data_IF_016636163844
#
_entry.id   IF_016636163844
#
_cell.length_a   1.000
_cell.length_b   1.000
_cell.length_c   1.000
_cell.angle_alpha   90.00
_cell.angle_beta   90.00
_cell.angle_gamma   90.00
#
_symmetry.space_group_name_H-M   'P 1'
#
loop_
_entity.id
_entity.type
_entity.pdbx_description
1 polymer ?
#
# COMPACT_ATOMS: atom_id res chain seq x y z
N UNK A 1 10.51 2.56 24.95
CA UNK A 1 9.25 2.39 24.62
C UNK A 1 9.61 2.18 23.03
N UNK A 2 9.18 0.58 22.60
CA UNK A 2 9.41 0.70 21.27
C UNK A 2 8.66 1.22 20.31
N UNK A 3 8.72 1.96 19.66
CA UNK A 3 8.16 3.09 18.83
C UNK A 3 8.25 1.68 17.58
N UNK A 4 6.49 1.36 16.78
CA UNK A 4 6.09 1.07 16.02
C UNK A 4 7.04 1.04 15.15
N UNK A 5 7.02 -0.04 14.24
CA UNK A 5 7.97 -0.12 12.44
C UNK A 5 6.84 0.41 11.57
N UNK A 6 7.29 0.71 10.43
CA UNK A 6 6.36 1.22 9.28
C UNK A 6 6.76 0.14 7.92
N UNK A 7 5.77 -0.92 7.67
CA UNK A 7 5.82 -1.85 6.29
C UNK A 7 4.63 -0.89 5.39
N UNK A 8 5.68 -1.21 4.19
CA UNK A 8 5.26 -0.63 2.86
C UNK A 8 5.05 -1.62 2.01
N UNK A 9 3.74 -1.58 1.40
CA UNK A 9 3.67 -2.62 0.32
C UNK A 9 3.34 -1.93 -0.57
N UNK A 10 3.56 -2.61 -2.03
CA UNK A 10 3.23 -1.80 -3.22
C UNK A 10 3.54 -3.06 -4.14
N UNK A 11 2.85 -2.76 -5.16
CA UNK A 11 2.62 -3.89 -6.27
C UNK A 11 1.74 -3.41 -7.39
N UNK A 12 2.08 -4.17 -8.77
CA UNK A 12 1.11 -3.55 -9.69
C UNK A 12 -0.54 -4.15 -9.20
N UNK A 13 -1.41 -3.43 -10.08
CA UNK A 13 -2.92 -3.87 -9.89
C UNK A 13 -2.91 -5.25 -10.22
N UNK A 14 -3.81 -6.31 -9.41
CA UNK A 14 -4.05 -7.80 -9.88
C UNK A 14 -2.86 -8.50 -9.46
N UNK A 15 -1.71 -8.19 -8.84
CA UNK A 15 -0.74 -9.09 -7.99
C UNK A 15 -1.10 -10.12 -7.24
N UNK A 16 -2.31 -9.40 -6.52
CA UNK A 16 -2.73 -10.27 -4.82
C UNK A 16 -2.44 -9.49 -4.03
N UNK A 17 -1.67 -8.33 -3.78
CA UNK A 17 -1.47 -7.55 -2.36
C UNK A 17 -2.32 -7.63 -1.63
N UNK A 18 -3.22 -6.45 -1.94
CA UNK A 18 -4.66 -7.11 -0.82
C UNK A 18 -4.91 -8.56 -0.22
N UNK A 19 -4.89 -9.15 -0.80
CA UNK A 19 -4.83 -10.37 -0.20
C UNK A 19 -3.75 -11.15 0.67
N UNK A 20 -2.46 -10.64 0.25
CA UNK A 20 -1.50 -10.64 1.01
C UNK A 20 -1.27 -9.92 2.24
N UNK A 21 -1.93 -8.83 2.14
CA UNK A 21 -1.60 -7.88 3.28
C UNK A 21 -3.16 -8.24 4.36
N UNK A 22 -4.27 -9.26 3.51
CA UNK A 22 -5.26 -9.57 4.72
C UNK A 22 -4.48 -10.62 5.72
N UNK A 23 -4.15 -11.43 5.23
CA UNK A 23 -3.23 -12.42 5.61
C UNK A 23 -2.30 -12.39 6.54
N UNK A 24 -1.59 -11.34 6.59
CA UNK A 24 -0.24 -11.04 7.33
C UNK A 24 -0.99 -10.48 8.76
N UNK A 25 -2.23 -9.35 8.44
CA UNK A 25 -3.11 -8.56 9.63
C UNK A 25 -3.47 -9.54 10.84
N UNK A 26 -4.10 -11.09 10.26
CA UNK A 26 -4.50 -11.84 11.14
C UNK A 26 -3.50 -12.40 11.84
N UNK A 27 -1.86 -12.62 11.55
CA UNK A 27 -0.96 -12.89 12.47
C UNK A 27 -0.85 -11.95 13.82
N UNK A 28 -1.45 -12.38 14.43
CA UNK A 28 -1.48 -11.54 15.95
C UNK A 28 0.41 -11.02 16.13
N UNK A 29 1.24 -12.16 16.11
CA UNK A 29 2.40 -12.04 16.44
C UNK A 29 3.06 -10.71 15.53
N UNK A 30 2.86 -10.23 14.41
CA UNK A 30 3.17 -8.99 13.94
C UNK A 30 2.67 -7.87 14.41
N UNK A 31 1.93 -8.13 14.93
CA UNK A 31 0.99 -6.37 15.49
C UNK A 31 0.76 -6.11 14.51
N UNK A 32 0.49 -6.17 13.26
CA UNK A 32 0.23 -5.44 12.05
C UNK A 32 -1.00 -4.33 12.06
N UNK A 33 -1.21 -3.08 12.02
CA UNK A 33 -2.38 -2.55 11.78
C UNK A 33 -2.65 -1.85 10.47
N UNK A 34 -3.33 -1.67 9.68
CA UNK A 34 -3.73 -1.34 8.64
C UNK A 34 -3.92 0.36 8.60
N UNK A 35 -3.02 1.42 8.07
CA UNK A 35 -3.18 2.68 7.72
C UNK A 35 -4.63 3.12 7.37
N UNK A 36 -5.15 4.26 7.85
CA UNK A 36 -6.06 4.37 7.38
C UNK A 36 -6.21 5.74 6.55
N UNK A 37 -5.89 5.27 5.05
CA UNK A 37 -5.73 7.11 4.15
C UNK A 37 -6.65 7.67 4.30
N UNK A 38 -6.33 9.21 3.81
CA UNK A 38 -7.43 9.95 3.50
C UNK A 38 -7.34 10.15 1.98
N UNK A 39 -8.89 10.57 1.36
CA UNK A 39 -9.22 10.79 0.11
C UNK A 39 -10.17 11.76 -0.24
N UNK A 40 -10.18 12.61 -1.06
CA UNK A 40 -11.62 13.80 -1.29
C UNK A 40 -12.19 13.16 -2.46
N UNK A 41 -12.25 11.69 -2.30
CA UNK A 41 -13.62 11.20 -3.03
C UNK A 41 -14.38 10.74 -2.14
N UNK A 42 -15.67 11.28 -2.67
CA UNK A 42 -16.78 10.90 -1.88
C UNK A 42 -17.01 9.33 -1.41
N UNK A 43 -17.56 9.22 -0.38
CA UNK A 43 -17.79 7.63 0.11
C UNK A 43 -18.54 7.25 -0.88
N UNK A 44 -18.63 5.81 -0.96
CA UNK A 44 -19.44 4.97 -1.41
C UNK A 44 -20.43 4.40 -0.64
N UNK A 45 -21.41 3.78 -1.18
CA UNK A 45 -22.53 3.45 -0.19
C UNK A 45 -21.34 2.21 0.70
N UNK A 46 -21.96 2.43 2.01
CA UNK A 46 -21.16 1.27 2.98
C UNK A 46 -20.13 2.05 4.00
N UNK A 47 -19.71 2.62 3.01
CA UNK A 47 -18.08 3.17 3.55
C UNK A 47 -18.40 4.11 4.88
N UNK A 48 -17.31 4.03 5.67
CA UNK A 48 -17.61 5.42 6.77
C UNK A 48 -16.39 5.38 7.24
N UNK A 49 -16.40 6.93 7.33
CA UNK A 49 -15.35 7.96 7.54
C UNK A 49 -14.53 7.41 8.91
N UNK A 50 -13.01 7.66 8.51
CA UNK A 50 -11.68 7.01 10.34
C UNK A 50 -12.34 5.56 9.73
N UNK A 51 -13.11 4.61 8.94
CA UNK A 51 -12.63 3.43 9.01
C UNK A 51 -12.12 2.86 7.81
N UNK A 52 -13.11 2.92 6.88
CA UNK A 52 -12.33 2.93 5.40
C UNK A 52 -11.65 3.87 4.50
N UNK A 53 -11.68 4.83 4.75
CA UNK A 53 -11.39 6.03 4.86
C UNK A 53 -11.31 7.58 5.83
N UNK A 54 -10.39 8.24 5.60
CA UNK A 54 -10.46 9.80 6.41
C UNK A 54 -11.04 10.73 4.61
N UNK A 55 -12.44 10.74 4.53
CA UNK A 55 -12.78 11.34 3.51
C UNK A 55 -12.81 13.09 4.09
N UNK A 56 -12.10 13.61 2.87
CA UNK A 56 -11.82 14.77 2.87
C UNK A 56 -12.00 15.93 2.14
N UNK A 57 -12.97 17.27 2.05
CA UNK A 57 -13.01 18.33 1.00
C UNK A 57 -11.64 18.41 0.41
N UNK A 58 -11.28 18.43 -0.81
CA UNK A 58 -10.09 19.00 -1.63
C UNK A 58 -9.77 20.31 -0.89
N UNK A 59 -10.21 21.22 -0.76
CA UNK A 59 -9.76 22.88 0.04
C UNK A 59 -8.66 21.91 1.55
N UNK A 60 -9.72 21.12 2.26
CA UNK A 60 -8.80 20.31 3.73
C UNK A 60 -7.42 19.71 3.25
N UNK A 61 -7.98 18.96 2.37
CA UNK A 61 -7.02 17.94 1.90
C UNK A 61 -5.79 19.09 1.26
N UNK A 62 -5.77 19.79 0.40
CA UNK A 62 -4.62 21.04 0.20
C UNK A 62 -4.25 21.69 1.36
N UNK A 63 -5.11 21.91 2.36
CA UNK A 63 -4.45 22.95 3.44
C UNK A 63 -3.30 21.61 4.32
N UNK A 64 -3.67 20.53 4.17
CA UNK A 64 -3.13 19.15 5.22
C UNK A 64 -1.74 19.35 4.29
N UNK A 65 -1.31 19.40 3.07
CA UNK A 65 -0.78 19.59 1.84
C UNK A 65 0.31 20.81 2.46
N UNK A 66 -0.14 21.59 2.71
CA UNK A 66 0.47 22.94 2.61
C UNK A 66 1.11 22.95 4.21
N UNK A 67 0.48 22.01 5.22
CA UNK A 67 0.71 22.07 6.79
C UNK A 67 1.72 20.89 6.94
N UNK A 68 2.18 20.15 6.09
CA UNK A 68 2.78 18.82 6.21
C UNK A 68 2.40 17.74 6.65
N UNK A 69 1.30 17.66 6.69
CA UNK A 69 0.31 16.48 7.48
C UNK A 69 0.42 15.26 7.15
N UNK A 70 0.54 15.17 5.91
CA UNK A 70 0.97 13.89 4.60
C UNK A 70 2.42 12.86 5.05
N UNK A 71 2.11 11.90 5.08
CA UNK A 71 3.21 11.26 4.55
C UNK A 71 4.20 11.42 3.11
N UNK A 72 2.47 10.53 2.46
CA UNK A 72 2.83 10.37 1.14
C UNK A 72 1.24 11.22 0.54
N UNK A 73 0.99 11.61 -0.73
CA UNK A 73 0.41 11.78 -1.26
C UNK A 73 0.41 12.16 -2.59
N UNK A 74 -1.00 11.73 -3.44
CA UNK A 74 -1.11 11.67 -4.87
C UNK A 74 -2.16 12.09 -5.29
N UNK A 75 -2.23 13.11 -6.45
CA UNK A 75 -3.46 13.54 -7.00
C UNK A 75 -4.01 12.56 -8.40
N UNK A 76 -4.94 11.03 -8.14
CA UNK A 76 -4.92 10.30 -9.34
C UNK A 76 -5.90 10.49 -10.56
N UNK A 77 -6.51 11.85 -10.54
CA UNK A 77 -7.46 12.29 -11.21
C UNK A 77 -7.36 13.85 -10.86
N UNK A 78 -7.69 14.98 -11.74
CA UNK A 78 -8.32 16.55 -10.98
C UNK A 78 -8.99 16.49 -10.01
N UNK A 79 -8.49 16.93 -8.80
CA UNK A 79 -9.69 17.18 -7.29
C UNK A 79 -9.29 15.69 -6.85
N UNK A 80 -8.67 14.79 -6.99
CA UNK A 80 -9.03 13.80 -6.30
C UNK A 80 -7.19 13.28 -5.85
N UNK A 81 -7.92 13.27 -5.04
CA UNK A 81 -6.40 13.17 -4.21
C UNK A 81 -6.80 11.68 -2.90
N UNK A 82 -5.64 11.26 -2.83
CA UNK A 82 -5.63 9.76 -1.82
C UNK A 82 -3.83 10.52 -0.60
N UNK A 83 -4.26 9.63 -0.02
CA UNK A 83 -2.50 10.12 1.12
C UNK A 83 -2.84 9.21 2.34
N UNK A 84 -1.71 9.45 2.78
CA UNK A 84 -1.46 8.69 4.31
C UNK A 84 -0.98 10.26 5.41
N UNK A 85 -1.96 10.13 6.09
CA UNK A 85 -1.60 11.18 7.11
C UNK A 85 -0.57 10.45 8.50
N UNK A 86 0.08 11.30 8.48
CA UNK A 86 1.39 11.37 9.43
C UNK A 86 0.34 11.03 11.28
N UNK A 87 -0.09 11.80 11.53
CA UNK A 87 -1.14 11.44 12.68
C UNK A 87 -1.81 9.72 12.73
N UNK A 88 -2.47 9.62 11.42
CA UNK A 88 -2.26 8.10 11.52
C UNK A 88 -1.38 7.18 11.78
N UNK A 89 -0.58 7.28 11.17
CA UNK A 89 1.23 6.17 11.62
C UNK A 89 1.39 6.28 13.44
N UNK A 90 1.31 7.69 13.89
CA UNK A 90 1.64 8.27 15.06
C UNK A 90 0.55 7.51 15.80
N UNK A 91 -0.35 7.30 15.72
CA UNK A 91 -1.64 6.56 16.72
C UNK A 91 -1.61 5.07 16.79
N UNK A 92 -1.23 4.65 15.63
CA UNK A 92 -0.44 3.27 15.41
C UNK A 92 0.52 2.69 16.48
N UNK A 93 1.43 3.39 16.41
CA UNK A 93 2.75 3.60 16.54
C UNK A 93 2.63 3.30 17.85
N UNK A 94 1.87 4.67 18.45
CA UNK A 94 2.03 4.95 19.89
C UNK A 94 0.99 3.90 20.77
N UNK A 95 0.09 3.18 19.95
CA UNK A 95 -0.77 1.56 20.62
C UNK A 95 0.53 0.49 20.61
N UNK A 96 1.89 0.85 20.51
CA UNK A 96 2.93 -0.41 19.90
C UNK A 96 2.59 -1.30 19.04
N UNK A 97 1.88 -0.72 18.01
CA UNK A 97 2.04 -1.54 16.78
C UNK A 97 2.53 -1.16 15.76
N UNK A 98 2.54 -1.87 14.58
CA UNK A 98 3.50 -2.02 13.51
C UNK A 98 2.43 -1.17 12.61
N UNK A 99 2.96 0.03 11.75
CA UNK A 99 1.97 0.32 10.75
C UNK A 99 2.22 -0.55 9.25
N UNK A 100 0.72 -0.97 8.42
CA UNK A 100 0.92 -1.29 7.33
C UNK A 100 0.87 -0.65 6.20
N UNK A 101 1.26 0.05 5.40
CA UNK A 101 0.68 0.92 4.09
C UNK A 101 0.67 0.02 3.15
N UNK A 102 -0.63 -0.01 2.33
CA UNK A 102 -0.94 -0.16 1.12
C UNK A 102 -0.67 0.99 -0.07
N UNK A 103 0.29 1.49 -0.83
CA UNK A 103 0.73 2.60 -1.54
C UNK A 103 1.26 2.46 -2.81
N UNK A 104 1.19 3.31 -3.73
CA UNK A 104 1.83 2.79 -4.62
C UNK A 104 3.24 2.85 -5.06
N UNK A 105 3.70 2.97 -5.91
CA UNK A 105 5.05 2.81 -5.78
C UNK A 105 6.02 3.96 -5.69
N UNK A 106 5.67 5.22 -6.17
CA UNK A 106 6.17 6.30 -5.70
C UNK A 106 5.88 6.94 -4.55
N UNK A 107 4.39 6.93 -3.94
CA UNK A 107 4.60 6.95 -2.48
C UNK A 107 5.43 5.85 -1.54
N UNK A 108 5.51 4.39 -1.57
CA UNK A 108 6.02 3.69 -1.20
C UNK A 108 7.79 4.27 -1.17
N UNK A 109 8.32 4.70 -1.90
CA UNK A 109 9.75 5.30 -2.42
C UNK A 109 10.10 6.51 -1.44
N UNK A 110 8.83 7.36 -1.51
CA UNK A 110 8.97 8.53 -0.69
C UNK A 110 8.76 8.32 0.98
N UNK A 111 7.86 7.47 1.26
CA UNK A 111 7.58 7.21 3.00
C UNK A 111 8.68 6.33 3.44
N UNK A 112 9.69 5.62 2.13
CA UNK A 112 10.98 4.85 2.54
C UNK A 112 11.89 5.89 3.24
N UNK A 113 12.72 6.49 2.10
CA UNK A 113 13.21 7.90 2.18
C UNK A 113 13.07 8.56 3.70
N UNK A 114 11.96 9.01 3.88
CA UNK A 114 11.55 9.77 5.13
C UNK A 114 11.27 9.15 6.33
N UNK A 115 10.89 7.76 6.72
CA UNK A 115 11.32 7.25 7.67
C UNK A 115 12.57 6.05 7.71
N UNK A 116 13.41 5.92 6.67
CA UNK A 116 14.33 5.25 6.64
C UNK A 116 14.43 3.58 7.54
N UNK A 117 15.57 3.37 8.15
CA UNK A 117 15.48 2.45 8.94
C UNK A 117 14.50 1.94 10.00
N UNK A 118 13.45 2.80 9.63
CA UNK A 118 12.01 2.83 10.73
C UNK A 118 11.04 2.03 9.69
N UNK A 119 11.27 2.19 8.14
CA UNK A 119 10.43 1.72 7.41
C UNK A 119 11.37 0.48 6.72
N UNK A 120 10.61 -0.55 6.80
CA UNK A 120 10.71 -1.75 5.43
C UNK A 120 9.69 -1.68 4.53
N UNK A 121 10.26 -1.80 2.92
CA UNK A 121 9.29 -1.45 1.83
C UNK A 121 9.92 -2.76 0.88
N UNK A 122 8.24 -3.27 0.71
CA UNK A 122 8.26 -4.60 -0.03
C UNK A 122 7.21 -4.36 -1.43
N UNK A 123 8.24 -4.69 -2.38
CA UNK A 123 7.64 -4.94 -3.56
C UNK A 123 7.06 -6.05 -4.11
N UNK A 124 5.61 -7.10 -4.40
CA UNK A 124 5.34 -8.13 -4.63
C UNK A 124 4.89 -7.99 -6.11
N UNK A 125 5.39 -8.82 -6.35
CA UNK A 125 6.21 -8.99 -8.26
C UNK A 125 4.84 -10.44 -8.80
N UNK A 126 4.41 -9.72 -9.74
CA UNK A 126 3.78 -11.44 -10.51
C UNK A 126 4.60 -12.19 -11.01
N UNK A 127 4.81 -13.16 -10.99
CA UNK A 127 5.73 -14.32 -11.71
C UNK A 127 6.05 -13.68 -13.32
N UNK A 128 4.98 -12.96 -14.06
CA UNK A 128 5.14 -12.45 -15.12
C UNK A 128 4.05 -11.91 -15.72
N UNK A 129 4.31 -10.75 -16.73
CA UNK A 129 2.97 -9.69 -17.49
C UNK A 129 2.23 -10.63 -18.18
N UNK A 130 2.69 -11.81 -18.57
CA UNK A 130 1.54 -12.86 -18.86
C UNK A 130 0.95 -13.34 -17.58
N UNK A 131 1.03 -13.72 -16.81
CA UNK A 131 0.47 -14.30 -15.83
C UNK A 131 -0.65 -13.15 -14.99
N UNK A 132 -0.13 -11.81 -15.50
CA UNK A 132 -1.07 -10.55 -14.29
C UNK A 132 -1.71 -10.66 -15.95
N UNK A 133 -1.81 -10.60 -16.59
CA UNK A 133 -2.51 -10.70 -17.98
C UNK A 133 -3.78 -11.76 -18.10
N UNK A 134 -3.63 -12.92 -17.49
CA UNK A 134 -4.36 -14.05 -16.83
C UNK A 134 -4.81 -13.43 -16.24
N UNK A 135 -4.62 -13.02 -14.48
CA UNK A 135 -5.44 -13.17 -13.47
C UNK A 135 -6.50 -11.09 -13.56
N UNK A 136 -5.93 -10.61 -14.70
CA UNK A 136 -7.08 -9.59 -14.78
C UNK A 136 -8.01 -10.10 -15.77
N UNK A 137 -7.79 -10.65 -16.73
CA UNK A 137 -8.83 -11.72 -17.43
C UNK A 137 -9.73 -12.26 -17.05
N UNK A 138 -9.30 -13.00 -15.86
CA UNK A 138 -10.30 -14.16 -15.06
C UNK A 138 -11.20 -13.48 -14.04
N UNK A 139 -10.83 -12.01 -13.80
CA UNK A 139 -12.03 -11.52 -12.76
C UNK A 139 -13.09 -11.01 -13.65
N UNK A 140 -12.84 -10.78 -15.35
CA UNK A 140 -14.08 -10.69 -16.00
C UNK A 140 -14.66 -9.37 -15.37
N UNK A 141 -13.99 -8.03 -14.52
CA UNK A 141 -14.64 -6.70 -14.57
C UNK A 141 -14.19 -5.84 -15.29
N UNK A 142 -13.02 -5.79 -16.12
CA UNK A 142 -12.48 -5.11 -17.33
C UNK A 142 -12.80 -6.03 -18.58
N UNK A 143 -12.62 -4.41 -19.19
CA UNK A 143 -12.66 -4.60 -21.09
C UNK A 143 -11.16 -5.17 -21.52
N UNK A 144 -10.70 -5.27 -22.82
CA UNK A 144 -9.68 -5.66 -23.07
C UNK A 144 -9.05 -4.37 -23.17
N UNK A 145 -9.02 -2.98 -22.97
CA UNK A 145 -8.58 -1.70 -23.21
C UNK A 145 -7.95 -1.20 -22.00
N UNK A 146 -9.09 -1.53 -20.75
CA UNK A 146 -8.61 -1.33 -19.83
C UNK A 146 -7.25 -2.23 -18.89
N UNK A 147 -7.59 -3.78 -19.44
CA UNK A 147 -6.60 -4.66 -19.47
C UNK A 147 -5.47 -4.34 -19.85
N UNK A 148 -5.09 -3.97 -21.41
CA UNK A 148 -3.86 -3.19 -21.78
C UNK A 148 -3.14 -1.61 -21.07
N UNK A 149 -4.11 -1.16 -20.74
CA UNK A 149 -3.73 -0.10 -19.59
C UNK A 149 -2.76 -0.82 -18.11
N UNK A 150 -3.97 -1.23 -17.78
CA UNK A 150 -2.95 -1.71 -16.34
C UNK A 150 -1.85 -2.86 -16.62
N UNK A 151 -1.71 -3.13 -17.89
CA UNK A 151 -0.60 -4.31 -17.96
C UNK A 151 0.59 -3.35 -18.06
N UNK A 152 0.17 -1.86 -19.19
CA UNK A 152 1.21 -0.75 -18.89
C UNK A 152 1.26 -0.04 -18.21
N UNK A 153 0.59 0.19 -17.10
CA UNK A 153 0.89 0.33 -15.61
C UNK A 153 1.67 -0.52 -15.09
N UNK A 154 1.51 -1.65 -15.04
CA UNK A 154 1.98 -2.59 -14.06
C UNK A 154 3.62 -2.88 -14.42
N UNK A 155 3.92 -2.87 -16.21
CA UNK A 155 5.16 -2.16 -16.29
C UNK A 155 5.77 -0.93 -16.12
N UNK A 156 5.77 -0.19 -16.05
CA UNK A 156 5.94 1.04 -15.35
C UNK A 156 6.37 0.95 -14.06
N UNK A 157 5.21 0.07 -13.33
CA UNK A 157 5.46 0.02 -11.69
C UNK A 157 6.93 -1.01 -11.56
N UNK A 158 6.42 -1.66 -11.92
CA UNK A 158 7.75 -2.62 -11.84
C UNK A 158 8.98 -2.55 -12.35
N UNK A 159 9.42 -1.30 -12.77
CA UNK A 159 11.12 -0.75 -13.50
C UNK A 159 11.25 -0.15 -12.15
N UNK A 160 10.56 0.07 -11.10
CA UNK A 160 10.82 0.67 -9.48
C UNK A 160 10.84 -0.37 -8.87
N UNK A 161 10.55 -1.50 -8.71
CA UNK A 161 10.90 -2.78 -7.98
C UNK A 161 12.52 -3.04 -7.23
N UNK A 162 13.45 -2.34 -7.88
CA UNK A 162 14.68 -2.48 -7.53
C UNK A 162 15.20 -1.43 -6.62
N UNK A 163 14.01 0.09 -6.13
CA UNK A 163 13.71 0.44 -5.05
C UNK A 163 13.51 0.53 -4.12
N UNK A 164 13.02 -0.86 -3.91
CA UNK A 164 12.04 -1.53 -2.54
C UNK A 164 13.68 -1.97 -1.65
N UNK A 165 13.61 -1.97 -0.68
CA UNK A 165 14.51 -3.42 0.53
C UNK A 165 14.20 -5.06 -0.20
N UNK A 166 13.15 -5.06 -0.44
CA UNK A 166 12.70 -7.00 -0.37
C UNK A 166 11.63 -6.63 -1.85
N UNK A 167 11.72 -7.95 -2.56
CA UNK A 167 11.34 -8.01 -4.20
C UNK A 167 10.88 -9.25 -3.75
N UNK A 168 8.94 -9.74 -3.93
CA UNK A 168 8.76 -11.30 -2.90
C UNK A 168 7.58 -11.33 -4.49
N UNK A 169 8.06 -12.24 -5.39
CA UNK A 169 7.15 -12.99 -6.09
C UNK A 169 6.15 -13.90 -5.70
N UNK A 170 4.83 -12.66 -6.16
CA UNK A 170 3.71 -13.42 -6.01
C UNK A 170 3.13 -14.99 -7.21
N UNK A 171 3.71 -15.86 -6.95
CA UNK A 171 3.40 -17.28 -7.90
C UNK A 171 2.30 -18.08 -7.29
N UNK A 172 2.81 -18.52 -6.04
CA UNK A 172 1.87 -19.18 -4.73
C UNK A 172 1.62 -18.33 -3.61
N UNK A 173 0.41 -17.98 -3.68
CA UNK A 173 0.14 -17.19 -2.78
C UNK A 173 0.58 -17.28 -1.37
N UNK A 174 0.21 -18.76 -0.73
CA UNK A 174 0.60 -19.36 0.65
C UNK A 174 2.29 -19.26 0.65
N UNK A 175 3.06 -18.97 -0.40
CA UNK A 175 4.76 -18.87 0.01
C UNK A 175 4.95 -17.64 -0.40
N UNK A 176 4.45 -16.40 -1.17
CA UNK A 176 4.87 -15.32 -1.06
C UNK A 176 3.72 -14.46 0.48
N UNK A 177 2.95 -15.20 0.79
CA UNK A 177 2.59 -14.33 2.34
C UNK A 177 3.98 -15.21 3.55
N UNK A 178 4.12 -16.38 3.57
CA UNK A 178 5.45 -16.80 4.75
C UNK A 178 6.18 -16.03 4.35
N UNK A 179 6.85 -16.08 2.79
CA UNK A 179 8.16 -15.04 2.91
C UNK A 179 7.79 -13.29 3.38
N UNK A 180 7.18 -12.99 2.64
CA UNK A 180 6.12 -11.55 3.26
C UNK A 180 6.76 -11.82 4.75
N UNK A 181 5.69 -12.75 5.43
CA UNK A 181 5.46 -12.53 7.19
C UNK A 181 6.92 -12.66 7.58
N UNK A 182 7.95 -13.72 7.30
CA UNK A 182 9.50 -13.81 7.70
C UNK A 182 10.44 -12.27 7.46
N UNK A 183 10.15 -11.79 6.30
CA UNK A 183 10.65 -10.42 5.74
C UNK A 183 10.40 -9.28 7.23
N UNK A 184 8.99 -9.26 7.32
CA UNK A 184 8.57 -8.24 8.34
C UNK A 184 8.75 -8.60 9.95
N UNK A 185 8.81 -10.23 10.25
CA UNK A 185 8.98 -10.61 11.78
C UNK A 185 10.95 -10.35 12.14
N UNK A 186 11.19 -10.55 10.86
CA UNK A 186 12.87 -9.87 10.77
C UNK A 186 13.26 -8.66 11.21
N UNK A 187 12.57 -8.36 10.45
CA UNK A 187 12.46 -6.35 10.67
C UNK A 187 11.88 -5.68 11.62
N UNK A 188 11.11 -6.19 12.47
CA UNK A 188 10.30 -5.96 13.49
C UNK A 188 11.09 -6.51 14.68
N UNK A 189 11.71 -7.51 15.32
CA UNK A 189 12.67 -8.03 15.61
C UNK A 189 11.61 -8.91 16.42
#
# INVERSE_FOLDING_TARGET
>A
MNNGKLIIISAPSGTGKSTIISELIKDASLKLEFSVSATTRSPRAGEVNGKDYYFLSVDDFKKGIENGEFAEYQEVYPGRFYGTLKKEIQRINADGRNVILDIDVLGGINVKKMYGDNALSIFIMPPSLQTLRQRLLSRGTDNIEEIEKRLSKAEYEMSFAKEFDKRITNDVLEKAVEETRKEIASFIG
#
